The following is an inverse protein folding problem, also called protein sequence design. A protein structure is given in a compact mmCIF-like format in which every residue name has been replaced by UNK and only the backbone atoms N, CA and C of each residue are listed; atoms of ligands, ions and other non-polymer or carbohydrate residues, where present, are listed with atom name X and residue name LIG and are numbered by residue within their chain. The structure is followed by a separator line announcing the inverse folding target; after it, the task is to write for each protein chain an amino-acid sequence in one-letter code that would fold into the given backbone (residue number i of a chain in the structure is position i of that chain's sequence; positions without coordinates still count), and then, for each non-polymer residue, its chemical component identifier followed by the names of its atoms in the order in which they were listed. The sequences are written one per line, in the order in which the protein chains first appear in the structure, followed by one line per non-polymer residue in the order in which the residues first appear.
data_IF_331965768533
#
_entry.id   IF_331965768533
#
_cell.length_a   1.000
_cell.length_b   1.000
_cell.length_c   1.000
_cell.angle_alpha   90.00
_cell.angle_beta   90.00
_cell.angle_gamma   90.00
#
_symmetry.space_group_name_H-M   'P 1'
#
loop_
_entity.id
_entity.type
_entity.pdbx_description
1 polymer ?
#
# COMPACT_ATOMS: atom_id res chain seq x y z
N UNK A 1 -32.14 -39.11 24.23
CA UNK A 1 -32.40 -37.59 23.66
C UNK A 1 -31.51 -36.49 24.55
N UNK A 2 -31.10 -36.73 25.71
CA UNK A 2 -30.21 -35.85 26.32
C UNK A 2 -28.73 -35.64 25.93
N UNK A 3 -28.64 -36.99 25.20
CA UNK A 3 -27.26 -37.41 24.69
C UNK A 3 -27.06 -36.48 23.09
N UNK A 4 -28.50 -36.57 22.85
CA UNK A 4 -28.57 -36.11 20.84
C UNK A 4 -28.18 -34.09 21.01
N UNK A 5 -29.24 -33.61 22.04
CA UNK A 5 -28.88 -32.13 22.56
C UNK A 5 -27.89 -31.79 23.16
N UNK A 6 -27.02 -32.46 23.64
CA UNK A 6 -25.52 -32.29 24.14
C UNK A 6 -24.64 -32.38 22.55
N UNK A 7 -24.90 -33.11 21.46
CA UNK A 7 -24.34 -33.47 20.58
C UNK A 7 -24.64 -32.29 19.65
N UNK A 8 -25.36 -31.38 19.84
CA UNK A 8 -26.47 -30.33 18.85
C UNK A 8 -25.77 -28.99 18.68
N UNK A 9 -25.37 -29.12 20.65
CA UNK A 9 -25.11 -27.56 21.02
C UNK A 9 -23.80 -27.80 21.44
N UNK A 10 -22.83 -28.59 21.29
CA UNK A 10 -21.68 -28.58 21.15
C UNK A 10 -20.98 -28.63 19.11
N UNK A 11 -22.18 -29.25 18.52
CA UNK A 11 -21.81 -28.68 16.97
C UNK A 11 -22.33 -27.35 16.42
N UNK A 12 -23.13 -26.51 17.23
CA UNK A 12 -23.66 -25.25 17.47
C UNK A 12 -21.97 -24.23 17.83
N UNK A 13 -22.17 -24.71 19.12
CA UNK A 13 -20.89 -24.22 19.44
C UNK A 13 -19.01 -24.09 18.86
N UNK A 14 -19.41 -25.51 18.09
CA UNK A 14 -18.06 -25.64 17.10
C UNK A 14 -18.09 -24.48 15.79
N UNK A 15 -19.35 -23.83 15.35
CA UNK A 15 -19.99 -23.53 14.21
C UNK A 15 -19.33 -22.30 14.48
N UNK A 16 -19.98 -21.59 15.67
CA UNK A 16 -19.64 -20.41 16.31
C UNK A 16 -18.42 -19.42 16.43
N UNK A 17 -17.24 -20.21 16.39
CA UNK A 17 -15.90 -19.84 16.33
C UNK A 17 -14.83 -20.30 15.09
N UNK A 18 -15.51 -20.03 13.99
CA UNK A 18 -14.70 -19.47 12.79
C UNK A 18 -15.42 -18.33 12.47
N UNK A 19 -15.27 -17.45 13.19
CA UNK A 19 -15.28 -15.66 12.45
C UNK A 19 -14.07 -15.82 12.15
N UNK A 20 -13.64 -15.91 11.08
CA UNK A 20 -12.54 -15.50 10.71
C UNK A 20 -11.93 -13.96 10.53
N UNK A 21 -11.20 -13.09 10.96
CA UNK A 21 -10.96 -12.19 11.22
C UNK A 21 -10.99 -11.70 9.95
N UNK A 22 -11.65 -10.50 9.86
CA UNK A 22 -11.18 -9.87 8.23
C UNK A 22 -10.10 -9.30 8.73
N UNK A 23 -9.20 -9.55 7.49
CA UNK A 23 -8.04 -8.65 8.04
C UNK A 23 -7.38 -7.46 6.92
N UNK A 24 -6.57 -6.91 7.10
CA UNK A 24 -5.71 -5.82 6.29
C UNK A 24 -6.00 -5.93 4.64
N UNK A 25 -6.15 -5.10 4.10
CA UNK A 25 -6.52 -5.61 2.62
C UNK A 25 -8.01 -6.15 2.87
N UNK A 26 -8.69 -5.54 2.19
CA UNK A 26 -10.10 -5.75 2.46
C UNK A 26 -10.41 -7.47 2.14
N UNK A 27 -11.01 -8.04 3.31
CA UNK A 27 -10.60 -10.10 2.96
C UNK A 27 -9.40 -10.78 2.69
N UNK A 28 -8.38 -10.03 2.71
CA UNK A 28 -7.38 -10.72 3.20
C UNK A 28 -6.95 -11.63 4.10
N UNK A 29 -5.86 -11.95 4.38
CA UNK A 29 -4.98 -12.89 5.32
C UNK A 29 -3.37 -12.13 5.82
N UNK A 30 -3.12 -12.24 6.81
CA UNK A 30 -2.01 -12.06 7.52
C UNK A 30 -1.00 -12.57 6.45
N UNK A 31 0.08 -11.60 6.29
CA UNK A 31 1.45 -11.85 5.38
C UNK A 31 2.26 -12.76 6.09
N UNK A 32 1.87 -13.14 7.35
CA UNK A 32 3.32 -13.89 8.28
C UNK A 32 4.79 -14.00 7.49
N UNK A 33 4.83 -12.72 7.31
CA UNK A 33 6.34 -12.79 6.91
C UNK A 33 6.71 -13.36 5.51
N UNK A 34 5.96 -13.49 4.45
CA UNK A 34 6.10 -14.42 3.45
C UNK A 34 6.89 -12.91 2.34
N UNK A 35 5.90 -11.74 2.00
CA UNK A 35 6.63 -10.46 2.04
C UNK A 35 7.44 -9.54 2.62
N UNK A 36 8.81 -10.25 3.10
CA UNK A 36 9.54 -8.58 4.48
C UNK A 36 9.82 -7.70 3.24
N UNK A 37 10.26 -8.10 2.01
CA UNK A 37 10.27 -6.84 1.37
C UNK A 37 9.14 -5.51 1.14
N UNK A 38 8.27 -5.90 1.92
CA UNK A 38 6.97 -5.04 1.83
C UNK A 38 6.94 -4.24 3.39
N UNK A 39 7.31 -2.95 2.77
CA UNK A 39 7.67 -1.73 3.95
C UNK A 39 5.89 -0.92 4.29
N UNK A 40 6.33 -0.46 5.66
CA UNK A 40 5.02 0.74 6.21
C UNK A 40 5.65 2.30 5.67
N UNK A 41 4.91 2.57 5.37
CA UNK A 41 5.91 4.10 4.91
C UNK A 41 4.88 5.06 6.32
N UNK A 42 5.25 5.63 6.92
CA UNK A 42 4.83 6.98 7.26
C UNK A 42 5.43 8.08 7.13
N UNK A 43 4.54 9.81 6.87
CA UNK A 43 5.41 11.17 6.41
C UNK A 43 4.41 11.60 6.96
N UNK A 44 4.70 13.25 6.80
CA UNK A 44 4.27 14.35 7.32
C UNK A 44 3.93 15.21 5.74
N UNK A 45 2.76 15.66 5.90
CA UNK A 45 2.12 16.48 4.64
C UNK A 45 1.74 17.94 5.06
N UNK A 46 3.24 18.72 4.86
CA UNK A 46 2.62 20.16 5.47
C UNK A 46 1.53 20.88 4.47
N UNK A 47 1.61 20.52 3.45
CA UNK A 47 0.33 21.19 2.59
C UNK A 47 -0.67 20.96 2.99
N UNK A 48 -1.25 19.50 3.59
CA UNK A 48 -2.60 19.01 4.48
C UNK A 48 -1.99 18.80 5.68
N UNK A 49 -1.78 20.12 6.49
CA UNK A 49 -0.60 19.37 7.71
C UNK A 49 -1.06 18.20 8.79
N UNK A 50 -0.49 17.07 8.46
CA UNK A 50 -1.14 15.80 9.13
C UNK A 50 0.19 14.64 8.73
N UNK A 51 -0.22 13.36 9.77
CA UNK A 51 1.03 12.10 9.59
C UNK A 51 -0.07 11.42 8.65
N UNK A 52 0.52 10.80 7.72
CA UNK A 52 -0.46 9.68 6.97
C UNK A 52 0.39 8.53 6.34
N UNK A 53 0.12 7.81 6.33
CA UNK A 53 0.93 6.34 6.38
C UNK A 53 0.35 5.86 4.80
N UNK A 54 1.55 4.85 4.15
CA UNK A 54 1.45 4.24 3.06
C UNK A 54 2.33 2.96 2.92
N UNK A 55 2.33 1.93 1.92
CA UNK A 55 2.99 0.91 1.87
C UNK A 55 3.89 1.17 0.78
N UNK A 56 4.63 -0.02 0.32
CA UNK A 56 5.77 0.28 -1.03
C UNK A 56 6.95 -1.15 -0.94
N UNK A 57 7.94 -1.60 -1.61
CA UNK A 57 8.63 -2.23 -2.04
C UNK A 57 9.87 -1.76 -1.90
N UNK A 58 10.74 -2.78 -1.04
CA UNK A 58 11.92 -2.45 -1.50
C UNK A 58 12.75 -3.28 -2.45
N UNK A 59 13.29 -2.51 -3.29
CA UNK A 59 13.86 -3.02 -4.86
C UNK A 59 15.25 -3.30 -4.48
N UNK A 60 16.26 -2.97 -3.71
CA UNK A 60 17.26 -3.14 -3.31
C UNK A 60 17.53 -2.41 -1.70
N UNK A 61 19.14 -2.61 -1.33
CA UNK A 61 19.23 -2.05 0.23
C UNK A 61 18.41 -1.08 0.41
N UNK A 62 18.13 0.18 -0.32
CA UNK A 62 18.09 1.34 -0.13
C UNK A 62 17.25 2.42 -1.22
N UNK A 63 16.32 1.58 -2.07
CA UNK A 63 15.29 2.02 -3.17
C UNK A 63 13.67 1.59 -2.72
N UNK A 64 13.29 2.02 -1.77
CA UNK A 64 11.98 1.77 -1.88
C UNK A 64 10.83 2.29 -2.39
N UNK A 65 9.80 1.56 -3.46
CA UNK A 65 9.32 1.72 -4.05
C UNK A 65 8.03 1.96 -4.04
N UNK A 66 6.90 3.17 -4.04
CA UNK A 66 6.09 3.66 -3.61
C UNK A 66 5.28 4.50 -4.64
N UNK A 67 4.14 4.81 -3.67
CA UNK A 67 3.25 5.56 -5.00
C UNK A 67 3.47 7.15 -5.15
N UNK A 68 3.26 7.82 -6.10
CA UNK A 68 3.62 9.34 -6.25
C UNK A 68 2.74 10.38 -5.52
N UNK A 69 1.56 10.28 -5.04
CA UNK A 69 1.25 10.88 -3.72
C UNK A 69 0.94 10.09 -2.79
N UNK A 70 2.08 9.37 -2.32
CA UNK A 70 2.81 8.98 -1.11
C UNK A 70 4.13 10.00 -1.13
N UNK A 71 5.06 10.57 -2.01
CA UNK A 71 5.82 11.14 -2.08
C UNK A 71 5.75 12.65 -2.57
N UNK A 72 4.78 13.12 -2.85
CA UNK A 72 4.54 14.24 -3.35
C UNK A 72 4.16 14.99 -2.47
N UNK A 73 5.15 16.22 -2.25
CA UNK A 73 4.49 17.88 -1.25
C UNK A 73 4.77 17.38 0.10
N UNK A 74 5.92 15.77 0.66
CA UNK A 74 6.38 15.55 1.46
C UNK A 74 7.17 17.15 2.47
N UNK A 75 7.13 16.75 3.84
CA UNK A 75 7.97 18.01 4.41
C UNK A 75 9.30 17.89 4.25
N UNK A 76 10.10 18.81 5.10
CA UNK A 76 11.35 19.07 5.17
C UNK A 76 11.98 19.72 6.26
N UNK A 77 12.69 18.70 7.20
CA UNK A 77 13.80 19.45 8.25
C UNK A 77 12.41 19.99 9.51
N UNK A 78 11.53 19.53 9.74
CA UNK A 78 10.46 19.61 10.63
C UNK A 78 9.44 20.96 10.25
N UNK A 79 9.57 21.33 8.80
CA UNK A 79 8.30 22.18 8.66
C UNK A 79 6.91 21.43 8.96
N UNK A 80 6.25 22.68 9.22
CA UNK A 80 4.92 22.47 9.95
C UNK A 80 4.22 23.74 9.51
N UNK A 81 3.71 23.78 8.62
CA UNK A 81 2.34 24.71 8.22
C UNK A 81 1.27 24.61 8.57
N UNK A 82 0.36 25.19 8.34
CA UNK A 82 -1.22 25.60 8.99
C UNK A 82 -1.80 25.54 7.49
N UNK A 83 -1.56 25.62 6.37
CA UNK A 83 -2.42 25.55 4.92
C UNK A 83 -1.58 25.09 3.74
N UNK A 84 -2.18 25.07 2.91
CA UNK A 84 -1.57 24.86 1.40
C UNK A 84 -0.22 26.18 0.89
N UNK A 85 0.73 25.47 1.18
CA UNK A 85 2.22 26.29 0.97
C UNK A 85 3.47 26.00 1.53
N UNK A 86 3.28 24.42 1.86
CA UNK A 86 4.60 23.97 2.32
C UNK A 86 5.56 23.96 1.66
N UNK A 87 5.93 22.81 1.43
CA UNK A 87 6.98 22.49 0.39
C UNK A 87 6.51 22.99 -1.18
N UNK A 88 7.03 23.07 -2.35
CA UNK A 88 6.35 22.92 -3.82
C UNK A 88 6.09 21.71 -4.18
N UNK A 89 4.80 21.78 -4.74
CA UNK A 89 3.80 20.86 -4.86
C UNK A 89 4.54 19.34 -5.84
N UNK A 90 5.85 19.94 -6.54
CA UNK A 90 6.49 19.00 -7.39
C UNK A 90 7.78 18.31 -6.73
N UNK A 91 8.06 18.68 -5.19
CA UNK A 91 9.05 18.25 -4.18
C UNK A 91 8.41 16.98 -3.80
N UNK A 92 9.25 16.23 -3.32
CA UNK A 92 9.40 15.03 -2.32
C UNK A 92 9.96 15.99 -1.28
N UNK A 93 10.47 15.07 -0.04
CA UNK A 93 11.00 15.70 1.12
C UNK A 93 11.43 14.71 2.27
N UNK A 94 11.76 15.13 3.30
CA UNK A 94 12.91 13.84 4.18
C UNK A 94 11.90 13.73 5.62
N UNK A 95 10.80 14.32 5.76
CA UNK A 95 9.92 13.57 6.94
C UNK A 95 9.01 12.51 6.26
N UNK A 96 9.90 11.47 6.17
CA UNK A 96 9.21 10.35 5.77
C UNK A 96 10.39 9.07 6.34
N UNK A 97 9.41 8.09 6.84
CA UNK A 97 10.27 6.94 7.68
C UNK A 97 9.56 5.81 7.07
N UNK A 98 10.43 4.49 6.68
CA UNK A 98 9.52 2.45 6.70
C UNK A 98 10.11 2.12 7.66
N UNK A 99 9.72 1.09 8.35
CA UNK A 99 9.78 0.22 8.85
C UNK A 99 9.12 -1.14 8.00
N UNK A 100 10.08 -2.14 8.22
CA UNK A 100 9.71 -3.86 7.70
C UNK A 100 8.94 -4.61 8.82
N UNK A 101 9.05 -4.28 9.75
CA UNK A 101 8.14 -4.99 10.82
C UNK A 101 7.34 -5.18 10.07
N UNK A 102 6.43 -6.89 10.28
CA UNK A 102 5.17 -7.49 9.92
C UNK A 102 3.95 -7.02 10.81
N UNK A 103 4.26 -6.51 12.10
CA UNK A 103 3.12 -6.13 13.34
C UNK A 103 3.47 -5.14 14.29
N UNK A 104 2.25 -4.22 14.43
CA UNK A 104 2.67 -3.60 15.64
C UNK A 104 3.56 -2.11 15.10
N UNK A 105 3.45 -1.37 13.95
CA UNK A 105 4.16 -0.90 12.95
C UNK A 105 3.89 0.59 13.90
N UNK A 106 2.84 0.54 14.73
CA UNK A 106 2.60 1.87 15.26
C UNK A 106 2.78 1.75 16.84
N UNK A 107 3.06 0.44 17.29
CA UNK A 107 2.98 0.37 19.01
C UNK A 107 3.83 1.48 19.83
N UNK A 108 3.05 2.08 20.74
CA UNK A 108 3.46 3.95 20.90
C UNK A 108 3.95 4.88 20.55
N UNK A 109 2.76 4.93 19.15
CA UNK A 109 2.78 6.17 18.62
C UNK A 109 2.27 7.59 19.48
N UNK A 110 2.67 8.58 19.44
CA UNK A 110 2.52 9.52 20.31
C UNK A 110 1.09 9.99 19.63
N UNK A 111 -0.20 9.96 20.75
CA UNK A 111 -1.28 9.99 20.32
C UNK A 111 -1.53 12.17 20.07
N UNK A 112 -2.73 12.41 19.33
CA UNK A 112 -3.22 13.63 19.54
C UNK A 112 -3.62 14.48 20.54
N UNK A 113 -4.10 13.11 20.99
CA UNK A 113 -5.18 13.99 22.51
C UNK A 113 -3.76 14.22 23.92
N UNK A 114 -2.20 13.83 23.61
CA UNK A 114 -1.81 14.27 24.23
C UNK A 114 -0.64 15.62 24.53
N UNK A 115 -0.98 16.40 23.12
CA UNK A 115 0.16 17.17 22.80
C UNK A 115 -1.09 18.58 22.56
N UNK A 116 -0.96 19.84 22.97
CA UNK A 116 -2.09 20.82 22.88
C UNK A 116 -1.91 21.34 21.27
N UNK A 117 -0.70 21.53 20.55
CA UNK A 117 -0.44 22.20 19.13
C UNK A 117 0.21 20.62 18.16
N UNK A 118 -0.49 21.17 16.84
CA UNK A 118 0.21 20.49 15.52
C UNK A 118 1.98 20.34 15.87
N UNK A 119 2.57 21.33 16.00
CA UNK A 119 3.90 21.23 16.11
C UNK A 119 4.47 20.55 17.43
N UNK A 120 3.72 20.55 18.67
CA UNK A 120 4.08 19.67 19.64
C UNK A 120 3.77 18.51 19.16
N UNK A 121 2.84 17.97 18.61
CA UNK A 121 2.49 17.04 18.36
C UNK A 121 3.27 16.51 17.00
N UNK A 122 4.08 16.88 16.36
CA UNK A 122 5.00 16.66 15.27
C UNK A 122 6.02 16.98 15.65
N UNK A 123 6.88 17.50 16.58
CA UNK A 123 8.14 17.08 17.50
C UNK A 123 8.29 15.98 17.99
N UNK A 124 6.96 15.60 18.89
CA UNK A 124 7.06 14.48 19.33
C UNK A 124 6.96 13.19 18.84
N UNK A 125 6.81 12.64 17.37
CA UNK A 125 6.35 11.91 16.42
C UNK A 125 7.76 11.57 15.64
N UNK A 126 8.06 12.95 15.13
CA UNK A 126 9.62 12.84 14.46
C UNK A 126 10.47 12.35 15.38
N UNK A 127 10.60 12.84 16.47
CA UNK A 127 11.47 12.49 17.61
C UNK A 127 11.42 10.82 18.49
N UNK A 128 9.71 10.53 18.11
CA UNK A 128 10.05 8.89 18.37
C UNK A 128 9.81 7.75 16.93
N UNK A 129 10.14 8.30 16.08
CA UNK A 129 10.42 8.02 14.65
C UNK A 129 12.06 7.81 14.65
N UNK A 130 12.46 8.79 14.82
CA UNK A 130 14.33 9.17 14.51
C UNK A 130 14.74 8.04 16.31
N UNK A 131 14.16 8.12 17.26
CA UNK A 131 14.76 7.06 18.30
C UNK A 131 14.35 5.55 18.16
N UNK A 132 13.38 5.29 17.12
CA UNK A 132 12.68 3.80 17.07
C UNK A 132 13.89 3.05 15.80
N UNK A 133 14.88 2.21 16.26
CA UNK A 133 15.74 1.27 15.95
C UNK A 133 14.71 0.66 14.30
N UNK A 134 13.51 0.62 14.32
CA UNK A 134 12.90 -0.48 13.46
C UNK A 134 12.64 0.46 12.57
N UNK A 135 12.64 1.73 12.40
CA UNK A 135 12.24 2.83 11.48
C UNK A 135 13.80 3.48 10.38
N UNK A 136 13.74 3.91 9.45
CA UNK A 136 14.61 3.84 8.64
C UNK A 136 14.50 5.38 7.60
N UNK A 137 14.87 6.64 8.11
CA UNK A 137 14.46 7.80 7.44
C UNK A 137 14.81 7.75 6.02
N UNK A 138 14.13 8.32 5.12
CA UNK A 138 15.13 8.26 3.68
C UNK A 138 14.47 10.18 3.01
N UNK A 139 14.78 9.92 1.88
CA UNK A 139 14.51 11.06 0.93
C UNK A 139 12.95 10.49 0.07
N UNK A 140 12.18 11.06 -0.35
CA UNK A 140 11.21 11.04 -1.17
C UNK A 140 11.31 12.08 -2.24
N UNK A 141 10.94 10.69 -3.39
CA UNK A 141 11.12 11.31 -4.88
C UNK A 141 9.59 10.78 -5.83
N UNK A 142 8.71 12.25 -5.90
CA UNK A 142 7.68 11.61 -6.88
C UNK A 142 8.12 11.13 -8.44
N UNK A 143 7.28 10.79 -8.94
CA UNK A 143 7.81 10.95 -10.72
C UNK A 143 7.18 12.65 -11.22
N UNK A 144 8.37 12.95 -12.10
CA UNK A 144 8.16 14.38 -12.39
C UNK A 144 7.13 14.66 -12.79
N UNK A 145 6.20 14.06 -13.85
CA UNK A 145 4.73 14.14 -14.57
C UNK A 145 3.61 13.84 -13.47
N UNK A 146 3.94 13.28 -12.51
CA UNK A 146 3.18 13.27 -11.16
C UNK A 146 2.46 14.78 -10.42
N UNK A 147 0.92 14.75 -11.01
CA UNK A 147 0.48 16.48 -10.86
C UNK A 147 -0.66 16.64 -10.10
N UNK A 148 -0.89 15.56 -8.80
CA UNK A 148 -1.60 15.62 -8.01
C UNK A 148 -3.28 15.14 -8.54
N UNK A 149 -2.86 14.31 -9.45
CA UNK A 149 -4.00 13.88 -10.07
C UNK A 149 -4.95 14.24 -11.30
N UNK A 150 -4.17 15.76 -11.14
CA UNK A 150 -5.21 16.51 -12.66
C UNK A 150 -5.16 16.00 -13.50
N UNK A 151 -3.88 15.60 -13.97
CA UNK A 151 -4.07 14.74 -15.65
C UNK A 151 -4.72 13.00 -15.53
N UNK A 152 -5.68 12.99 -14.50
CA UNK A 152 -6.84 12.34 -14.49
C UNK A 152 -7.01 11.32 -15.93
N UNK A 153 -6.69 10.12 -16.13
CA UNK A 153 -6.41 9.00 -15.47
C UNK A 153 -4.99 8.80 -15.65
N UNK A 154 -4.31 9.53 -16.87
CA UNK A 154 -2.93 9.30 -16.85
C UNK A 154 -2.27 10.29 -15.73
N UNK A 155 -2.10 9.52 -14.66
CA UNK A 155 -1.64 10.08 -13.57
C UNK A 155 0.26 9.91 -12.92
N UNK A 156 0.54 9.10 -13.47
CA UNK A 156 2.23 8.50 -13.56
C UNK A 156 2.63 8.65 -11.87
N UNK A 157 1.67 8.07 -11.07
CA UNK A 157 1.18 7.97 -9.50
C UNK A 157 2.54 6.51 -8.83
N UNK A 158 3.19 6.78 -9.36
CA UNK A 158 4.53 6.21 -9.15
C UNK A 158 5.87 6.80 -7.81
N UNK A 159 6.75 6.56 -6.99
CA UNK A 159 7.44 7.07 -6.20
C UNK A 159 8.65 6.55 -5.63
N UNK A 160 9.33 6.73 -5.51
CA UNK A 160 10.60 6.37 -4.62
C UNK A 160 11.02 6.63 -3.48
N UNK A 161 11.66 6.26 -2.23
CA UNK A 161 12.11 6.88 -1.08
C UNK A 161 13.55 6.44 -1.20
N UNK A 162 14.69 6.94 -1.58
CA UNK A 162 16.03 6.60 -1.01
C UNK A 162 15.87 6.49 0.80
N UNK A 163 16.46 5.55 0.95
CA UNK A 163 16.39 5.26 2.27
C UNK A 163 17.86 5.91 2.88
N UNK A 164 18.68 6.39 4.16
CA UNK A 164 19.70 6.83 4.55
C UNK A 164 20.09 5.84 5.26
N UNK A 165 19.58 4.50 5.27
CA UNK A 165 20.52 3.52 5.66
C UNK A 165 19.94 2.08 4.91
N UNK A 166 20.71 1.06 4.24
CA UNK A 166 20.70 -0.16 4.17
C UNK A 166 19.50 -0.29 4.83
N UNK A 167 18.30 -1.22 4.59
CA UNK A 167 17.10 -1.95 4.91
C UNK A 167 17.51 -3.62 5.58
N UNK A 168 17.09 -3.83 6.88
CA UNK A 168 17.57 -5.33 7.54
C UNK A 168 17.07 -6.24 6.90
N UNK A 169 16.33 -6.27 5.05
CA UNK A 169 16.08 -6.97 4.61
C UNK A 169 16.74 -7.81 3.52
N UNK A 170 16.97 -9.15 3.54
CA UNK A 170 17.80 -9.66 2.24
C UNK A 170 17.44 -10.09 1.26
N UNK A 171 15.81 -10.24 0.88
CA UNK A 171 15.07 -10.30 -0.41
C UNK A 171 14.27 -9.12 -0.69
N UNK A 172 14.30 -8.94 -1.76
CA UNK A 172 13.70 -7.94 -2.38
C UNK A 172 12.37 -7.97 -3.65
N UNK A 173 11.50 -7.19 -3.58
CA UNK A 173 10.94 -7.01 -5.00
C UNK A 173 11.76 -7.13 -6.60
N UNK A 174 11.23 -7.36 -7.30
CA UNK A 174 11.80 -7.19 -8.86
C UNK A 174 10.87 -6.25 -9.33
N UNK A 175 11.58 -5.70 -10.51
CA UNK A 175 10.13 -4.89 -11.73
C UNK A 175 10.05 -5.97 -12.48
N UNK A 176 8.46 -6.38 -12.80
CA UNK A 176 7.95 -7.29 -13.85
C UNK A 176 8.34 -6.71 -14.94
N UNK A 177 8.97 -7.51 -16.09
CA UNK A 177 9.40 -7.84 -17.14
C UNK A 177 8.43 -6.65 -18.00
N UNK A 178 8.55 -5.74 -18.99
CA UNK A 178 7.92 -4.69 -19.85
C UNK A 178 6.83 -5.29 -20.68
N UNK A 179 5.43 -5.10 -19.90
CA UNK A 179 4.32 -5.65 -20.68
C UNK A 179 3.80 -6.58 -20.20
N UNK A 180 4.47 -7.42 -18.72
CA UNK A 180 4.00 -8.42 -18.20
C UNK A 180 2.24 -8.24 -17.95
N UNK A 181 1.48 -6.83 -17.85
CA UNK A 181 0.35 -6.83 -17.60
C UNK A 181 -0.70 -6.83 -18.37
N UNK A 182 0.26 -6.72 -19.82
CA UNK A 182 -0.94 -6.72 -20.90
C UNK A 182 -0.67 -8.38 -21.42
N UNK A 183 0.46 -9.01 -20.56
CA UNK A 183 0.57 -10.80 -21.18
C UNK A 183 -0.25 -11.41 -20.46
N UNK A 184 -0.39 -11.29 -19.13
CA UNK A 184 -1.48 -11.55 -17.90
C UNK A 184 -3.19 -11.33 -18.49
N UNK A 185 -3.24 -9.73 -18.89
CA UNK A 185 -4.64 -9.46 -19.13
C UNK A 185 -5.11 -9.85 -20.82
N UNK A 186 -4.22 -10.45 -21.32
CA UNK A 186 -4.49 -10.24 -23.14
C UNK A 186 -4.87 -11.60 -23.05
N UNK A 187 -5.24 -12.88 -22.53
CA UNK A 187 -5.76 -13.91 -22.84
C UNK A 187 -6.81 -13.96 -21.99
N UNK A 188 -7.34 -12.93 -20.69
CA UNK A 188 -8.16 -12.93 -20.10
C UNK A 188 -9.92 -12.58 -20.97
N UNK A 189 -9.44 -13.26 -22.31
CA UNK A 189 -11.08 -13.23 -22.74
C UNK A 189 -12.10 -13.22 -21.32
N UNK A 190 -13.49 -12.73 -21.79
CA UNK A 190 -14.44 -13.05 -20.60
C UNK A 190 -14.81 -14.33 -20.17
N UNK A 191 -14.54 -14.75 -18.59
CA UNK A 191 -14.68 -15.85 -17.90
C UNK A 191 -13.62 -16.31 -17.93
N UNK A 192 -12.07 -16.02 -18.05
CA UNK A 192 -11.16 -16.80 -17.47
C UNK A 192 -10.79 -16.21 -15.99
N UNK A 193 -10.13 -17.07 -14.90
CA UNK A 193 -9.56 -16.83 -13.94
C UNK A 193 -8.46 -17.02 -13.56
N UNK A 194 -7.80 -17.37 -14.73
CA UNK A 194 -6.21 -17.11 -14.34
C UNK A 194 -4.87 -16.01 -14.22
N UNK A 195 -5.39 -15.17 -14.62
CA UNK A 195 -5.07 -13.64 -14.55
C UNK A 195 -4.96 -13.07 -12.91
N UNK A 196 -4.30 -13.47 -12.03
CA UNK A 196 -4.68 -13.41 -10.12
C UNK A 196 -3.02 -12.44 -10.32
N UNK A 197 -3.49 -11.55 -9.45
CA UNK A 197 -2.10 -10.80 -8.78
C UNK A 197 -2.49 -10.98 -7.08
N UNK A 198 -1.33 -10.90 -6.65
CA UNK A 198 -1.55 -10.53 -5.21
C UNK A 198 -0.91 -9.08 -4.97
N UNK A 199 -1.84 -8.55 -3.67
CA UNK A 199 -1.45 -7.20 -3.02
C UNK A 199 -1.11 -7.40 -1.66
N UNK A 200 -0.28 -6.52 -1.54
CA UNK A 200 0.60 -6.53 -0.23
C UNK A 200 0.63 -5.62 0.17
N UNK A 201 0.02 -5.37 1.60
CA UNK A 201 0.10 -4.00 2.29
C UNK A 201 -0.21 -3.90 3.54
N UNK A 202 -0.31 -2.71 4.35
CA UNK A 202 -0.72 -2.50 5.29
C UNK A 202 -1.96 -1.58 6.01
N UNK A 203 -2.68 -1.47 4.90
CA UNK A 203 -3.92 -0.68 4.72
C UNK A 203 -5.18 -1.46 5.58
N UNK A 204 -5.84 -0.26 5.54
CA UNK A 204 -7.36 -0.86 6.62
C UNK A 204 -8.25 -2.24 6.21
N UNK A 205 -8.26 -3.05 7.04
CA UNK A 205 -9.11 -4.60 6.88
C UNK A 205 -10.71 -4.08 6.65
N UNK A 206 -11.15 -3.24 7.00
CA UNK A 206 -12.24 -2.87 6.48
C UNK A 206 -12.90 -1.71 7.00
N UNK A 207 -14.08 -0.96 6.04
CA UNK A 207 -14.51 0.29 6.36
C UNK A 207 -15.76 0.32 7.13
N UNK A 208 -16.20 -0.76 6.76
CA UNK A 208 -17.79 -0.81 7.71
C UNK A 208 -17.94 -2.60 8.16
N UNK A 209 -18.77 -2.43 9.55
CA UNK A 209 -19.37 -1.81 9.88
C UNK A 209 -18.90 -0.72 10.88
N UNK A 210 -17.55 -0.69 10.92
CA UNK A 210 -16.65 0.11 11.51
C UNK A 210 -15.12 0.45 10.61
N UNK A 211 -14.44 1.08 10.86
CA UNK A 211 -13.15 1.12 10.35
C UNK A 211 -12.17 -0.50 11.39
N UNK A 212 -11.23 -0.60 10.67
CA UNK A 212 -10.86 -2.41 11.60
C UNK A 212 -9.14 -2.02 11.03
N UNK A 213 -8.07 -1.38 11.73
CA UNK A 213 -7.06 -1.37 11.66
C UNK A 213 -6.06 -2.18 12.70
N UNK A 214 -5.43 -3.14 11.77
CA UNK A 214 -4.43 -3.84 12.84
C UNK A 214 -3.31 -3.33 12.83
N UNK A 215 -2.57 -2.42 11.96
CA UNK A 215 -1.18 -1.93 11.36
C UNK A 215 -0.13 -3.35 11.60
N UNK A 216 -0.30 -4.02 10.65
CA UNK A 216 -0.42 -5.12 10.82
C UNK A 216 0.21 -6.11 8.98
N UNK A 217 1.17 -6.02 8.66
CA UNK A 217 1.01 -6.45 7.06
C UNK A 217 0.07 -7.82 6.43
N UNK A 218 -0.46 -7.58 5.45
CA UNK A 218 -1.30 -8.47 4.85
C UNK A 218 -1.32 -8.52 3.39
N UNK A 219 -2.24 -10.10 2.63
CA UNK A 219 -2.19 -9.87 1.44
C UNK A 219 -3.29 -10.39 1.16
N UNK A 220 -3.96 -10.18 -0.11
CA UNK A 220 -4.57 -10.80 -0.90
C UNK A 220 -4.35 -10.75 -2.35
N UNK A 221 -5.22 -12.00 -2.85
CA UNK A 221 -5.02 -12.06 -4.29
C UNK A 221 -6.25 -11.35 -5.18
N UNK A 222 -6.37 -10.64 -5.97
CA UNK A 222 -7.02 -9.90 -7.14
C UNK A 222 -7.28 -10.57 -8.51
N UNK A 223 -8.03 -10.28 -9.22
CA UNK A 223 -8.25 -10.44 -10.70
C UNK A 223 -7.88 -9.09 -11.50
N UNK A 224 -7.28 -9.35 -12.38
CA UNK A 224 -6.65 -8.68 -13.27
C UNK A 224 -8.25 -8.30 -14.08
N UNK A 225 -9.09 -6.94 -14.28
CA UNK A 225 -10.17 -7.32 -15.12
C UNK A 225 -9.69 -6.47 -16.39
N UNK A 226 -8.93 -5.22 -16.71
CA UNK A 226 -8.34 -4.81 -17.31
C UNK A 226 -6.99 -3.84 -17.52
N UNK A 227 -6.39 -3.41 -18.58
CA UNK A 227 -5.35 -2.78 -18.96
C UNK A 227 -5.40 -1.84 -19.76
N UNK A 228 -6.57 -1.69 -20.35
CA UNK A 228 -6.90 -0.73 -21.60
C UNK A 228 -7.82 -0.18 -21.77
N UNK A 229 -8.56 -0.50 -20.69
CA UNK A 229 -9.97 0.61 -20.75
C UNK A 229 -9.76 1.84 -20.71
N UNK A 230 -10.71 2.48 -20.12
CA UNK A 230 -11.27 4.32 -20.32
C UNK A 230 -10.15 4.86 -19.63
N UNK A 231 -10.09 3.99 -17.95
CA UNK A 231 -9.84 4.29 -16.93
C UNK A 231 -8.11 4.31 -16.83
N UNK A 232 -8.40 2.62 -17.30
CA UNK A 232 -6.42 1.81 -17.27
C UNK A 232 -5.83 2.71 -18.24
N UNK A 233 -6.37 3.29 -19.69
CA UNK A 233 -5.43 3.85 -20.58
C UNK A 233 -4.08 3.12 -20.64
N UNK A 234 -3.86 2.45 -20.09
CA UNK A 234 -2.39 1.49 -20.76
C UNK A 234 -1.29 1.80 -19.22
N UNK A 235 -2.02 2.92 -18.65
CA UNK A 235 -1.14 3.38 -17.15
C UNK A 235 -1.66 2.74 -15.86
N UNK A 236 -2.92 2.28 -16.12
CA UNK A 236 -3.20 1.76 -14.68
C UNK A 236 -3.82 0.09 -14.82
N UNK A 237 -3.46 -0.54 -13.93
CA UNK A 237 -3.95 -2.22 -13.88
C UNK A 237 -5.34 -1.98 -13.01
N UNK A 238 -6.12 -2.39 -13.61
CA UNK A 238 -7.62 -2.00 -13.13
C UNK A 238 -7.76 -3.37 -12.47
N UNK A 239 -8.02 -4.06 -11.26
CA UNK A 239 -8.06 -5.35 -10.40
C UNK A 239 -9.84 -5.03 -9.87
N UNK A 240 -10.23 -6.36 -9.67
CA UNK A 240 -11.51 -6.63 -8.88
C UNK A 240 -11.60 -6.59 -7.58
N UNK A 241 -11.99 -5.48 -7.19
CA UNK A 241 -11.81 -5.98 -4.91
C UNK A 241 -13.24 -6.20 -4.90
N UNK A 242 -13.69 -7.51 -4.50
CA UNK A 242 -14.90 -8.04 -4.35
C UNK A 242 -14.48 -9.77 -3.62
N UNK A 243 -14.96 -9.78 -2.93
CA UNK A 243 -14.88 -11.30 -2.08
C UNK A 243 -15.66 -12.39 -2.58
N UNK A 244 -16.62 -11.83 -3.16
CA UNK A 244 -17.55 -12.90 -3.97
C UNK A 244 -16.75 -13.19 -5.47
N UNK A 245 -15.91 -12.78 -6.22
CA UNK A 245 -15.66 -12.40 -7.46
C UNK A 245 -14.59 -14.10 -7.58
N UNK A 246 -14.98 -15.07 -8.67
CA UNK A 246 -14.19 -16.16 -8.79
C UNK A 246 -12.73 -15.78 -9.15
N UNK A 247 -12.27 -16.90 -8.23
CA UNK A 247 -10.65 -16.49 -8.42
C UNK A 247 -10.44 -15.17 -7.40
N UNK A 248 -11.05 -14.47 -6.96
CA UNK A 248 -10.17 -13.25 -5.97
C UNK A 248 -10.74 -13.03 -4.91
N UNK A 249 -10.21 -13.06 -3.63
CA UNK A 249 -10.32 -13.17 -2.24
C UNK A 249 -10.39 -11.53 -1.50
N UNK A 250 -10.13 -10.76 -2.20
CA UNK A 250 -10.13 -9.21 -1.88
C UNK A 250 -9.52 -8.28 -2.33
N UNK A 251 -8.98 -7.48 -1.81
CA UNK A 251 -8.24 -6.24 -2.57
C UNK A 251 -8.03 -4.79 -1.74
N UNK A 252 -7.34 -3.82 -1.95
CA UNK A 252 -6.54 -2.79 -1.62
C UNK A 252 -7.55 -1.49 -1.20
N UNK A 253 -7.20 -1.34 0.39
CA UNK A 253 -7.82 -0.04 0.94
C UNK A 253 -7.02 1.08 1.45
N UNK A 254 -7.16 1.83 2.14
CA UNK A 254 -6.55 3.25 2.87
C UNK A 254 -5.72 2.85 3.45
N UNK A 255 -4.41 3.13 3.02
CA UNK A 255 -2.98 3.00 3.78
C UNK A 255 -2.38 1.34 3.24
N UNK A 256 -3.07 0.95 2.01
CA UNK A 256 -2.45 -0.45 1.10
C UNK A 256 -1.91 1.02 -0.22
N UNK A 257 -1.68 2.01 -0.07
CA UNK A 257 -1.38 2.75 -1.14
C UNK A 257 -0.09 2.60 -1.42
N UNK A 258 0.44 2.77 -2.60
CA UNK A 258 2.24 2.00 -2.77
C UNK A 258 2.61 0.90 -2.72
N UNK A 259 1.49 -0.03 -1.89
CA UNK A 259 2.22 -1.19 -1.74
C UNK A 259 1.96 -1.78 -3.23
N UNK A 260 2.74 -3.37 -3.30
CA UNK A 260 3.04 -3.64 -4.42
C UNK A 260 1.75 -4.49 -4.84
N UNK A 261 1.70 -4.76 -5.87
CA UNK A 261 0.60 -6.00 -7.25
C UNK A 261 1.89 -6.14 -7.60
N UNK A 262 1.73 -7.60 -7.38
CA UNK A 262 2.63 -8.60 -7.09
C UNK A 262 2.32 -9.89 -8.07
N UNK A 263 2.53 -9.77 -9.41
CA UNK A 263 2.66 -11.46 -10.44
C UNK A 263 2.27 -12.57 -9.32
N UNK A 264 0.81 -13.38 -9.26
CA UNK A 264 0.60 -13.77 -8.26
C UNK A 264 1.93 -15.05 -8.11
N UNK A 265 2.01 -15.60 -6.65
CA UNK A 265 3.39 -16.22 -6.10
C UNK A 265 4.94 -16.19 -6.81
N UNK A 266 4.61 -14.75 -7.14
CA UNK A 266 6.26 -14.21 -7.18
C UNK A 266 6.45 -12.50 -6.44
N UNK A 267 7.59 -12.53 -6.68
CA UNK A 267 8.38 -11.13 -6.27
C UNK A 267 8.58 -9.75 -7.04
N UNK A 268 7.41 -10.09 -8.39
CA UNK A 268 7.61 -9.23 -9.55
C UNK A 268 6.57 -8.22 -9.46
N UNK A 269 6.97 -7.29 -9.31
CA UNK A 269 6.06 -5.81 -9.24
C UNK A 269 5.90 -5.54 -10.81
N UNK A 270 4.40 -5.47 -10.77
CA UNK A 270 3.38 -5.12 -12.31
C UNK A 270 3.11 -4.07 -11.90
N UNK A 271 2.82 -3.48 -10.56
CA UNK A 271 1.82 -2.43 -10.65
C UNK A 271 1.98 -1.94 -9.27
N UNK A 272 1.80 -0.31 -8.59
CA UNK A 272 1.64 0.36 -7.16
C UNK A 272 0.43 0.61 -6.73
N UNK A 273 -0.62 -0.10 -5.76
CA UNK A 273 -1.37 0.78 -5.49
C UNK A 273 -1.37 2.34 -5.35
N UNK A 274 -2.37 2.70 -5.99
CA UNK A 274 -2.97 4.00 -6.25
C UNK A 274 -4.56 4.66 -5.75
N UNK A 275 -5.04 4.27 -6.90
CA UNK A 275 -6.65 4.66 -6.15
C UNK A 275 -8.11 3.68 -6.40
N UNK A 276 -9.32 3.84 -5.59
CA UNK A 276 -10.15 3.76 -5.99
C UNK A 276 -11.51 4.47 -5.48
N UNK A 277 -12.67 3.67 -6.72
CA UNK A 277 -14.11 4.92 -6.16
C UNK A 277 -14.54 4.43 -5.04
N UNK A 278 -14.43 3.35 -4.62
CA UNK A 278 -15.41 3.17 -3.31
C UNK A 278 -14.63 3.49 -1.70
N UNK A 279 -15.50 4.70 -1.22
CA UNK A 279 -15.01 4.95 0.18
C UNK A 279 -15.09 3.63 1.42
N UNK A 280 -15.71 2.42 0.43
CA UNK A 280 -15.77 1.30 1.36
C UNK A 280 -15.04 0.12 1.13
N UNK A 281 -13.85 0.64 -0.26
CA UNK A 281 -13.11 -0.68 -0.50
C UNK A 281 -13.44 -1.36 -1.09
N UNK A 282 -14.35 -1.51 -1.84
CA UNK A 282 -15.08 -2.41 -2.87
C UNK A 282 -15.27 -2.28 -4.16
N UNK A 283 -15.30 -3.00 -5.31
CA UNK A 283 -15.44 -3.11 -6.55
C UNK A 283 -14.17 -3.07 -7.34
N UNK A 284 -13.65 -1.78 -7.57
CA UNK A 284 -12.06 -1.32 -8.73
C UNK A 284 -11.43 -0.93 -8.21
N UNK A 285 -10.25 -1.20 -8.01
CA UNK A 285 -9.23 -0.72 -7.31
C UNK A 285 -8.26 -0.50 -8.86
N UNK A 286 -7.76 0.11 -8.95
CA UNK A 286 -6.68 1.26 -9.87
C UNK A 286 -5.32 0.69 -9.42
N UNK A 287 -4.21 0.61 -10.01
CA UNK A 287 -2.84 0.77 -9.98
C UNK A 287 -2.11 1.15 -10.71
N UNK A 288 -1.05 2.02 -10.37
CA UNK A 288 -0.22 2.67 -11.26
C UNK A 288 0.50 1.64 -11.90
N UNK A 289 0.80 1.15 -13.50
CA UNK A 289 1.49 -0.04 -13.65
C UNK A 289 3.57 0.72 -13.53
N UNK A 290 4.47 -0.57 -13.06
CA UNK A 290 5.85 -0.14 -12.96
C UNK A 290 6.29 -0.90 -14.37
N UNK A 291 5.69 -1.91 -15.09
CA UNK A 291 6.01 -2.89 -15.95
C UNK A 291 5.59 -1.87 -17.17
N UNK A 292 5.83 -0.77 -17.53
CA UNK A 292 5.85 0.12 -18.63
C UNK A 292 7.25 0.78 -18.98
N UNK A 293 7.67 1.12 -20.27
CA UNK A 293 8.60 2.13 -20.15
C UNK A 293 9.30 3.24 -19.54
N UNK A 294 7.94 3.96 -19.28
CA UNK A 294 8.29 5.23 -18.88
C UNK A 294 8.11 5.17 -16.97
N UNK A 295 7.54 4.40 -16.65
CA UNK A 295 8.13 3.67 -15.26
C UNK A 295 9.07 3.44 -15.03
N UNK A 296 10.00 2.39 -15.89
CA UNK A 296 11.13 1.72 -15.98
C UNK A 296 12.46 3.16 -15.87
N UNK A 297 11.99 3.97 -17.00
CA UNK A 297 12.89 5.40 -16.88
C UNK A 297 12.77 6.44 -15.45
N UNK A 298 12.15 6.23 -15.17
CA UNK A 298 11.91 6.68 -13.64
C UNK A 298 12.73 5.81 -12.94
N UNK A 299 12.39 4.96 -12.50
CA UNK A 299 12.82 3.92 -11.62
C UNK A 299 13.76 3.58 -11.64
N UNK A 300 14.90 2.88 -12.69
CA UNK A 300 16.18 2.48 -13.02
C UNK A 300 16.88 3.05 -12.27
N UNK A 301 17.36 4.53 -12.83
CA UNK A 301 18.07 5.62 -11.72
C UNK A 301 18.26 5.61 -10.63
N UNK A 302 17.38 5.01 -9.96
CA UNK A 302 17.85 4.64 -8.51
C UNK A 302 18.16 3.71 -7.79
N UNK A 303 18.12 2.23 -8.95
CA UNK A 303 19.03 1.17 -8.49
C UNK A 303 19.82 0.93 -8.68
N UNK A 304 20.79 0.44 -7.28
CA UNK A 304 22.20 0.31 -7.82
C UNK A 304 22.58 -0.83 -8.89
#
# INVERSE_FOLDING_TARGET
MRRLLLALVAALVAMVMVASPAGAITYGEPDAGEHPYVGFMIFFDPNEPGWFSCSGTLLDANTFLTAGHCTFGIGTDGEVTTGPGGEPASSGGTDVWVTFNDTEVLAGWPARADYPTEEALYDARSAWLDANPDYISGTAYPHPDYDNFSGFPVNFDVGIVELDEAAPVTTFGELAPLGTAEELAGDTGRGRNDALVENVGYGIQSVQPKPMDVETRYKSTSRIVEVNGNIAQGGNLHTLNNPSAVGGQGGTCFGDSGGPVLVNNTNQVIAVVSFGYSPTCHGADYSWRVDTQDSYDFILPFLD
#
